data_IF_852596299900
#
_entry.id   IF_852596299900
#
_cell.length_a   1.000
_cell.length_b   1.000
_cell.length_c   1.000
_cell.angle_alpha   90.00
_cell.angle_beta   90.00
_cell.angle_gamma   90.00
#
_symmetry.space_group_name_H-M   'P 1'
#
loop_
_entity.id
_entity.type
_entity.pdbx_description
1 polymer ?
#
# COMPACT_ATOMS: atom_id res chain seq x y z
N UNK A 1 -12.22 23.40 -2.24
CA UNK A 1 -11.70 22.38 -1.46
C UNK A 1 -10.27 21.44 -1.48
N UNK A 2 -9.78 21.86 -0.15
CA UNK A 2 -8.68 21.15 -0.22
C UNK A 2 -8.52 19.31 -0.03
N UNK A 3 -8.51 18.64 -1.24
CA UNK A 3 -8.89 17.04 -1.38
C UNK A 3 -7.98 16.90 -0.27
N UNK A 4 -8.74 15.62 0.62
CA UNK A 4 -8.55 15.60 2.25
C UNK A 4 -7.57 14.25 1.85
N UNK A 5 -6.61 14.34 1.70
CA UNK A 5 -5.25 13.43 1.75
C UNK A 5 -5.83 12.33 2.80
N UNK A 6 -5.60 10.96 1.98
CA UNK A 6 -5.76 9.81 2.34
C UNK A 6 -4.33 9.04 3.32
N UNK A 7 -4.11 8.04 3.68
CA UNK A 7 -3.36 7.62 4.75
C UNK A 7 -3.13 6.34 4.92
N UNK A 8 -2.32 5.47 4.74
CA UNK A 8 -1.21 5.16 3.74
C UNK A 8 -1.95 5.46 1.97
N UNK A 9 -1.24 6.25 0.87
CA UNK A 9 -1.16 6.28 0.09
C UNK A 9 -0.46 6.33 -0.64
N UNK A 10 0.35 6.05 -1.19
CA UNK A 10 1.77 6.02 -1.29
C UNK A 10 2.34 4.61 -2.08
N UNK A 11 3.47 4.86 -2.47
CA UNK A 11 4.31 3.26 -2.78
C UNK A 11 5.24 3.06 -1.53
N UNK A 12 5.92 1.80 -1.46
CA UNK A 12 6.83 1.25 -0.20
C UNK A 12 7.50 0.55 -0.70
N UNK A 13 9.14 0.23 -0.42
CA UNK A 13 9.97 -0.56 -0.77
C UNK A 13 9.83 -1.77 -0.15
N UNK A 14 9.91 -2.74 -0.44
CA UNK A 14 10.08 -4.07 -0.03
C UNK A 14 10.85 -5.18 -0.08
N UNK A 15 11.55 -6.18 0.60
CA UNK A 15 12.70 -6.58 -0.18
C UNK A 15 13.44 -6.77 -1.40
N UNK A 16 12.24 -7.07 -2.15
CA UNK A 16 12.89 -7.18 -3.60
C UNK A 16 11.95 -6.20 -4.82
N UNK A 17 11.66 -4.93 -4.48
CA UNK A 17 11.10 -3.89 -5.37
C UNK A 17 10.22 -3.35 -4.30
N UNK A 18 9.47 -2.09 -5.03
CA UNK A 18 8.92 -1.33 -4.72
C UNK A 18 6.69 -2.01 -4.91
N UNK A 19 6.41 -1.59 -4.33
CA UNK A 19 4.59 -1.33 -4.54
C UNK A 19 3.69 -0.48 -4.13
N UNK A 20 3.01 -0.23 -4.77
CA UNK A 20 1.50 1.01 -4.20
C UNK A 20 1.26 0.35 -3.27
N UNK A 21 0.23 1.24 -2.16
CA UNK A 21 -0.67 0.37 -0.85
C UNK A 21 -1.61 1.56 -1.10
N UNK A 22 -2.55 1.29 -1.12
CA UNK A 22 -4.12 2.15 -1.31
C UNK A 22 -5.06 1.99 -0.17
N UNK A 23 -4.69 3.12 1.14
CA UNK A 23 -5.96 2.74 1.83
C UNK A 23 -7.01 3.98 1.93
N UNK A 24 -8.09 3.83 1.39
CA UNK A 24 -8.98 4.74 1.47
C UNK A 24 -10.18 5.22 2.16
N UNK A 25 -9.93 4.08 3.25
CA UNK A 25 -11.35 4.24 4.06
C UNK A 25 -11.25 3.33 5.07
N UNK A 26 -11.33 3.77 6.36
CA UNK A 26 -11.37 3.55 7.51
C UNK A 26 -11.45 1.55 7.76
N UNK A 27 -12.30 0.80 7.02
CA UNK A 27 -12.68 -0.04 7.02
C UNK A 27 -10.74 -1.02 6.39
N UNK A 28 -10.74 -0.09 5.61
CA UNK A 28 -9.53 -0.96 5.29
C UNK A 28 -7.79 -0.44 5.60
N UNK A 29 -8.64 0.46 6.51
CA UNK A 29 -7.30 0.54 7.69
C UNK A 29 -7.22 -0.36 8.20
N UNK A 30 -8.45 -0.70 9.16
CA UNK A 30 -8.23 -1.82 10.10
C UNK A 30 -8.15 -3.18 9.33
N UNK A 31 -8.22 -3.73 8.34
CA UNK A 31 -8.19 -4.94 7.63
C UNK A 31 -6.53 -4.85 7.16
N UNK A 32 -5.84 -3.29 6.93
CA UNK A 32 -4.49 -3.35 6.91
C UNK A 32 -3.84 -3.61 8.56
N UNK A 33 -4.14 -3.35 9.87
CA UNK A 33 -3.83 -3.61 11.05
C UNK A 33 -3.62 -4.70 11.19
N UNK A 34 -4.69 -5.69 10.90
CA UNK A 34 -4.91 -7.20 11.12
C UNK A 34 -4.10 -8.04 10.01
N UNK A 35 -3.99 -7.19 9.35
CA UNK A 35 -2.78 -8.02 8.19
C UNK A 35 -1.70 -7.59 8.39
N UNK A 36 -1.46 -6.82 8.92
CA UNK A 36 0.35 -6.58 9.69
C UNK A 36 0.45 -6.97 11.42
N UNK A 37 -0.25 -7.81 11.55
CA UNK A 37 -0.24 -8.27 12.76
C UNK A 37 0.13 -6.65 13.90
N UNK A 38 -0.65 -5.82 13.52
CA UNK A 38 -0.59 -4.47 14.07
C UNK A 38 -1.91 -4.29 14.44
N UNK A 39 -2.73 -5.08 14.78
CA UNK A 39 -4.38 -4.91 15.56
C UNK A 39 -4.45 -3.55 16.23
N UNK A 40 -3.37 -3.57 17.59
CA UNK A 40 -3.42 -2.18 18.40
C UNK A 40 -3.04 -0.85 17.73
N UNK A 41 -2.71 -0.53 16.13
CA UNK A 41 -2.73 0.32 15.44
C UNK A 41 -4.30 0.90 15.45
N UNK A 42 -5.25 0.11 15.59
CA UNK A 42 -6.63 0.79 15.25
C UNK A 42 -7.30 1.28 16.58
N UNK A 43 -6.67 1.60 17.66
CA UNK A 43 -7.11 2.31 18.66
C UNK A 43 -6.01 3.09 19.19
N UNK A 44 -4.88 3.00 18.57
CA UNK A 44 -3.36 3.90 18.65
C UNK A 44 -4.15 5.41 18.31
N UNK A 45 -3.77 6.82 19.17
CA UNK A 45 -4.48 7.87 18.97
C UNK A 45 -3.95 8.77 18.07
N UNK A 46 -2.41 7.66 17.52
CA UNK A 46 -1.77 8.48 16.09
C UNK A 46 -2.47 8.38 14.92
N UNK A 47 -2.84 6.75 15.30
CA UNK A 47 -3.68 6.16 13.86
C UNK A 47 -4.59 6.17 13.46
N UNK A 48 -5.64 6.23 14.57
CA UNK A 48 -7.20 6.02 14.72
C UNK A 48 -8.22 6.31 13.69
N UNK A 49 -8.32 7.58 12.99
CA UNK A 49 -8.31 8.26 12.26
C UNK A 49 -7.93 8.53 11.15
N UNK A 50 -8.19 9.27 10.13
CA UNK A 50 -7.30 9.50 8.98
C UNK A 50 -6.73 10.62 9.21
N UNK A 51 -7.43 11.48 9.65
CA UNK A 51 -6.83 13.13 10.43
C UNK A 51 -5.53 12.58 11.26
N UNK A 52 -5.76 11.71 12.12
CA UNK A 52 -4.41 11.83 12.81
C UNK A 52 -3.31 10.68 12.17
N UNK A 53 -3.56 10.08 11.28
CA UNK A 53 -2.62 9.15 10.22
C UNK A 53 -1.97 10.62 9.34
N UNK A 54 -2.74 11.40 9.17
CA UNK A 54 -2.18 12.84 7.97
C UNK A 54 -1.45 13.17 9.18
N UNK A 55 -1.73 13.16 10.37
CA UNK A 55 -0.64 14.42 11.52
C UNK A 55 -0.01 13.64 11.36
N UNK A 56 0.32 12.44 11.56
CA UNK A 56 1.45 11.25 12.11
C UNK A 56 2.10 11.01 10.99
N UNK A 57 2.01 10.81 9.64
CA UNK A 57 2.00 11.01 8.16
C UNK A 57 3.53 9.67 8.05
N UNK A 58 4.63 10.21 9.09
CA UNK A 58 6.03 9.79 8.41
C UNK A 58 6.65 9.32 9.37
N UNK A 59 6.04 9.29 10.51
CA UNK A 59 5.94 7.93 11.75
C UNK A 59 5.34 7.10 11.20
N UNK A 60 3.92 7.02 10.79
CA UNK A 60 3.40 5.87 10.27
C UNK A 60 3.83 5.28 9.14
N UNK A 61 4.23 5.97 8.26
CA UNK A 61 4.77 5.79 6.82
C UNK A 61 6.67 5.07 7.40
N UNK A 62 7.28 5.51 8.38
CA UNK A 62 8.23 4.91 8.47
C UNK A 62 7.97 3.48 9.49
N UNK A 63 7.16 3.72 9.96
CA UNK A 63 6.96 1.98 10.48
C UNK A 63 6.58 1.01 9.12
N UNK A 64 5.95 1.36 8.28
CA UNK A 64 5.14 0.73 7.82
C UNK A 64 6.09 0.50 6.79
N UNK A 65 7.15 1.20 6.38
CA UNK A 65 8.26 1.06 5.53
C UNK A 65 9.09 0.24 6.35
N UNK A 66 9.39 -0.10 7.39
CA UNK A 66 10.71 -0.98 8.48
C UNK A 66 10.05 -2.38 8.26
N UNK A 67 8.40 -2.36 8.39
CA UNK A 67 7.86 -3.86 8.21
C UNK A 67 7.61 -4.45 6.91
N UNK A 68 7.70 -3.70 5.51
CA UNK A 68 7.55 -4.14 4.19
C UNK A 68 8.83 -4.12 3.79
N UNK A 69 10.24 -3.67 4.32
CA UNK A 69 11.45 -3.95 4.11
C UNK A 69 11.71 -5.73 4.57
N UNK A 70 11.14 -6.23 5.47
CA UNK A 70 11.00 -7.57 5.70
C UNK A 70 11.34 -8.73 4.81
N UNK A 71 9.97 -8.67 3.95
CA UNK A 71 9.54 -9.96 3.05
C UNK A 71 9.63 -9.05 1.21
N UNK A 72 9.45 -10.24 0.61
CA UNK A 72 9.52 -9.65 -1.41
C UNK A 72 8.13 -8.84 -1.25
N UNK A 73 8.08 -8.08 -2.31
CA UNK A 73 6.54 -7.56 -2.72
C UNK A 73 5.43 -8.47 -2.92
N UNK A 74 5.86 -9.95 -3.29
CA UNK A 74 4.47 -10.65 -3.42
C UNK A 74 3.99 -11.32 -2.40
N UNK A 75 4.74 -11.51 -1.45
CA UNK A 75 4.25 -11.83 0.17
C UNK A 75 3.31 -11.07 0.79
N UNK A 76 3.69 -9.33 0.16
CA UNK A 76 2.52 -8.41 0.65
C UNK A 76 1.37 -8.09 -0.03
N UNK A 77 1.50 -8.68 -1.34
CA UNK A 77 0.48 -8.52 -2.03
C UNK A 77 -0.52 -9.56 -1.71
N UNK A 78 0.04 -10.72 -1.47
CA UNK A 78 -1.01 -11.89 -1.39
C UNK A 78 -1.92 -11.53 0.13
N UNK A 79 -0.67 -11.11 1.09
CA UNK A 79 -1.44 -11.05 2.24
C UNK A 79 -2.60 -9.80 2.29
N UNK A 80 -2.44 -8.47 1.24
CA UNK A 80 -3.24 -7.57 1.29
C UNK A 80 -4.49 -8.03 -0.05
N UNK A 81 -4.31 -9.16 -0.57
CA UNK A 81 -5.56 -9.48 -1.26
C UNK A 81 -6.04 -10.33 -0.40
N UNK A 82 -5.76 -11.10 0.27
CA UNK A 82 -6.41 -11.93 1.27
C UNK A 82 -7.36 -11.13 2.32
N UNK A 83 -6.42 -10.00 2.58
CA UNK A 83 -7.51 -8.80 3.36
C UNK A 83 -8.46 -8.50 2.90
N UNK A 84 -8.44 -7.73 1.51
CA UNK A 84 -9.10 -7.14 0.91
C UNK A 84 -8.99 -5.21 0.48
N UNK A 85 -7.52 -5.61 0.99
CA UNK A 85 -6.36 -4.36 0.73
C UNK A 85 -5.97 -4.37 -0.45
N UNK A 86 -5.97 -2.78 -1.04
CA UNK A 86 -5.61 -2.74 -2.43
C UNK A 86 -4.37 -2.18 -2.40
N UNK A 87 -3.49 -3.28 -3.04
CA UNK A 87 -1.95 -2.81 -3.05
C UNK A 87 -1.65 -3.73 -4.75
N UNK A 88 -0.80 -2.87 -5.34
CA UNK A 88 0.09 -3.32 -6.33
C UNK A 88 1.53 -3.49 -6.60
N UNK A 89 1.93 -4.47 -7.52
CA UNK A 89 3.88 -4.35 -7.80
C UNK A 89 3.96 -2.64 -8.15
N UNK A 90 5.09 -1.92 -8.47
CA UNK A 90 5.37 -1.08 -9.44
C UNK A 90 6.30 -1.68 -9.83
N UNK A 91 6.32 -1.79 -11.00
CA UNK A 91 6.29 -2.58 -12.58
C UNK A 91 7.41 -1.78 -13.11
N UNK A 92 8.84 -1.95 -13.23
CA UNK A 92 9.88 -1.06 -14.20
C UNK A 92 9.31 -0.93 -15.77
N UNK A 93 9.43 -0.17 -16.48
CA UNK A 93 8.77 0.26 -17.82
C UNK A 93 9.01 -0.65 -18.88
N UNK A 94 10.34 -2.03 -18.37
CA UNK A 94 10.13 -3.00 -19.29
C UNK A 94 9.17 -4.23 -18.74
N UNK A 95 9.26 -4.22 -17.55
CA UNK A 95 8.27 -5.46 -16.65
C UNK A 95 6.93 -4.70 -17.24
N UNK A 96 6.50 -3.85 -17.22
CA UNK A 96 4.90 -3.25 -17.47
C UNK A 96 4.54 -3.18 -18.86
N UNK A 97 5.29 -3.73 -20.10
CA UNK A 97 5.16 -3.71 -21.01
C UNK A 97 4.69 -5.53 -21.18
N UNK A 98 5.57 -6.01 -20.93
CA UNK A 98 5.62 -7.44 -20.85
C UNK A 98 3.80 -7.76 -20.23
N UNK A 99 3.02 -7.41 -19.17
CA UNK A 99 2.35 -7.50 -18.81
C UNK A 99 0.42 -7.66 -19.56
N UNK A 100 -0.30 -8.61 -19.33
CA UNK A 100 -1.78 -8.53 -20.59
C UNK A 100 -1.78 -7.17 -20.26
N UNK A 101 -2.22 -6.46 -19.43
CA UNK A 101 -2.96 -5.86 -19.32
C UNK A 101 -2.35 -4.50 -21.27
N UNK A 102 -1.11 -4.32 -21.05
CA UNK A 102 -0.37 -3.84 -22.02
C UNK A 102 -0.44 -4.47 -23.59
N UNK A 103 -0.91 -5.82 -23.39
CA UNK A 103 -1.05 -6.48 -24.77
C UNK A 103 -2.64 -6.16 -24.89
N UNK A 104 -3.68 -6.62 -24.07
CA UNK A 104 -5.00 -6.55 -24.24
C UNK A 104 -5.81 -4.97 -24.67
N UNK A 105 -4.65 -4.31 -24.24
CA UNK A 105 -5.23 -2.57 -24.78
C UNK A 105 -4.12 -1.75 -25.77
N UNK A 106 -3.53 -2.57 -26.50
CA UNK A 106 -2.95 -2.42 -27.81
C UNK A 106 -2.28 -0.96 -27.56
N UNK A 107 -1.11 -1.02 -26.74
CA UNK A 107 -0.99 0.24 -25.97
C UNK A 107 0.90 0.21 -25.94
N UNK A 108 0.88 -0.91 -27.32
CA UNK A 108 2.40 -0.97 -28.31
C UNK A 108 2.44 -0.31 -29.17
N UNK A 109 3.09 0.95 -30.23
CA UNK A 109 2.99 0.77 -31.48
C UNK A 109 4.46 0.61 -31.84
N UNK A 110 5.00 -0.01 -33.06
CA UNK A 110 5.44 -0.63 -33.33
C UNK A 110 6.51 1.06 -34.25
#
# INVERSE_FOLDING_TARGET
MPMRAKVPYQSFAAADGDFVLAVASEKLWQALCVALQHPEWQGDPRFAQNADRVRHRDLLCGLLAAQFANAPVQHWLDRFDAAGVPAARVNGVAAAIAQPIAKDRDLLIE
#
